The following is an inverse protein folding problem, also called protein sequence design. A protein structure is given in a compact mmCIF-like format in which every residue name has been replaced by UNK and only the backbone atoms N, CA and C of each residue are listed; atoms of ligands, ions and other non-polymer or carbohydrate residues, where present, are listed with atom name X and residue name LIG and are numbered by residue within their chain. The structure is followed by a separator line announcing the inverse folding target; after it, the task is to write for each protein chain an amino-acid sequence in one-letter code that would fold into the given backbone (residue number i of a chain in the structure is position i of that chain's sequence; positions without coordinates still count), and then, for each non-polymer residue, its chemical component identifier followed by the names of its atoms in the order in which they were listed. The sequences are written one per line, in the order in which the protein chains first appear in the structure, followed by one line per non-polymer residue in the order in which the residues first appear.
data_IF_420402096157
#
_entry.id   IF_420402096157
#
_cell.length_a   1.000
_cell.length_b   1.000
_cell.length_c   1.000
_cell.angle_alpha   90.00
_cell.angle_beta   90.00
_cell.angle_gamma   90.00
#
_symmetry.space_group_name_H-M   'P 1'
#
loop_
_entity.id
_entity.type
_entity.pdbx_description
1 polymer ?
#
# COMPACT_ATOMS: atom_id res chain seq x y z
N UNK A 1 -10.48 9.90 19.93
CA UNK A 1 -9.11 10.05 19.62
C UNK A 1 -8.07 9.72 20.54
N UNK A 2 -7.92 8.50 20.62
CA UNK A 2 -6.68 8.06 21.87
C UNK A 2 -5.67 8.13 20.66
N UNK A 3 -4.46 9.06 20.95
CA UNK A 3 -3.32 9.45 20.11
C UNK A 3 -2.60 8.08 21.10
N UNK A 4 -2.44 6.83 20.69
CA UNK A 4 -1.41 6.11 20.71
C UNK A 4 0.29 6.40 20.55
N UNK A 5 1.08 6.74 21.78
CA UNK A 5 2.21 7.61 21.85
C UNK A 5 3.17 6.47 21.52
N UNK A 6 4.32 7.19 20.65
CA UNK A 6 5.24 6.77 20.91
C UNK A 6 5.33 4.87 20.72
N UNK A 7 5.76 4.70 19.34
CA UNK A 7 7.02 3.87 19.07
C UNK A 7 7.83 4.75 18.74
N UNK A 8 9.25 4.51 19.70
CA UNK A 8 10.18 4.60 19.85
C UNK A 8 10.78 4.13 18.83
N UNK A 9 10.91 4.41 17.31
CA UNK A 9 11.79 4.19 15.89
C UNK A 9 13.18 3.97 16.47
N UNK A 10 14.04 2.73 16.12
CA UNK A 10 15.57 2.87 16.45
C UNK A 10 16.26 3.39 15.45
N UNK A 11 17.05 4.31 16.38
CA UNK A 11 18.36 5.38 15.53
C UNK A 11 19.36 4.86 14.68
N UNK A 12 18.42 4.34 13.73
CA UNK A 12 19.22 3.40 12.57
C UNK A 12 19.97 4.61 11.46
N UNK A 13 21.24 5.12 11.65
CA UNK A 13 21.65 6.09 10.92
C UNK A 13 21.75 5.99 9.59
N UNK A 14 20.36 6.88 8.72
CA UNK A 14 20.58 6.33 7.45
C UNK A 14 21.73 7.26 6.94
N UNK A 15 22.29 5.47 6.03
CA UNK A 15 23.82 6.35 5.17
C UNK A 15 23.33 6.90 3.79
N UNK A 16 23.56 8.21 3.50
CA UNK A 16 23.50 8.87 2.50
C UNK A 16 24.12 8.39 1.74
N UNK A 17 24.28 7.80 0.41
CA UNK A 17 24.85 7.14 -0.54
C UNK A 17 24.61 8.64 -1.71
N UNK A 18 25.54 9.02 -1.96
CA UNK A 18 25.71 10.36 -2.75
C UNK A 18 24.87 10.09 -4.66
N UNK A 19 25.35 8.79 -4.76
CA UNK A 19 24.40 7.92 -5.83
C UNK A 19 23.42 8.12 -6.32
N UNK A 20 22.79 7.91 -5.06
CA UNK A 20 21.22 7.75 -4.97
C UNK A 20 20.78 9.18 -5.33
N UNK A 21 19.29 8.88 -5.68
CA UNK A 21 18.36 10.07 -5.69
C UNK A 21 17.53 9.85 -4.70
N UNK A 22 17.55 11.46 -4.04
CA UNK A 22 16.32 11.31 -2.99
C UNK A 22 15.04 11.97 -3.94
N UNK A 23 13.82 11.85 -2.90
CA UNK A 23 12.73 12.62 -3.41
C UNK A 23 12.55 13.81 -3.50
N UNK A 24 11.56 14.47 -4.16
CA UNK A 24 11.25 15.49 -4.49
C UNK A 24 10.65 16.48 -3.56
N UNK A 25 11.11 17.10 -2.24
CA UNK A 25 10.17 17.72 -1.10
C UNK A 25 9.29 18.98 -2.19
N UNK A 26 7.79 19.01 -1.71
CA UNK A 26 6.96 19.80 -1.66
C UNK A 26 6.04 19.53 -3.10
N UNK A 27 6.37 18.24 -3.49
CA UNK A 27 5.83 17.51 -4.86
C UNK A 27 4.30 16.91 -4.49
N UNK A 28 3.30 16.53 -5.17
CA UNK A 28 2.67 15.49 -4.55
C UNK A 28 3.00 13.69 -4.86
N UNK A 29 2.72 12.99 -3.91
CA UNK A 29 3.54 11.89 -3.53
C UNK A 29 3.66 10.89 -5.29
N UNK A 30 2.70 11.26 -5.83
CA UNK A 30 2.09 10.51 -7.35
C UNK A 30 3.35 10.83 -7.92
N UNK A 31 4.31 11.96 -8.15
CA UNK A 31 5.02 12.33 -8.76
C UNK A 31 6.48 12.49 -8.03
N UNK A 32 6.70 12.78 -6.87
CA UNK A 32 7.55 12.19 -5.68
C UNK A 32 9.05 11.50 -6.49
N UNK A 33 8.64 10.37 -6.51
CA UNK A 33 9.54 9.24 -7.43
C UNK A 33 9.35 9.30 -8.72
N UNK A 34 10.55 9.66 -9.92
CA UNK A 34 9.98 9.76 -11.60
C UNK A 34 10.76 8.47 -11.69
N UNK A 35 11.08 7.12 -11.12
CA UNK A 35 11.69 6.31 -11.75
C UNK A 35 10.72 5.62 -12.53
N UNK A 36 11.36 4.67 -13.52
CA UNK A 36 10.28 3.83 -14.36
C UNK A 36 10.03 2.45 -13.47
N UNK A 37 8.99 2.65 -13.68
CA UNK A 37 8.19 0.94 -12.78
C UNK A 37 8.66 -0.33 -13.17
N UNK A 38 10.03 -0.55 -12.42
CA UNK A 38 10.40 -1.65 -12.73
C UNK A 38 9.76 -3.09 -13.45
N UNK A 39 10.72 -3.54 -14.34
CA UNK A 39 9.71 -5.11 -14.77
C UNK A 39 10.10 -5.98 -13.24
N UNK A 40 8.89 -6.71 -13.39
CA UNK A 40 8.42 -7.56 -12.12
C UNK A 40 7.86 -9.01 -12.37
N UNK A 41 8.58 -9.74 -11.99
CA UNK A 41 8.11 -11.29 -11.85
C UNK A 41 7.23 -11.98 -10.65
N UNK A 42 5.84 -11.41 -11.18
CA UNK A 42 4.92 -12.11 -10.40
C UNK A 42 4.77 -13.65 -10.40
N UNK A 43 4.68 -14.23 -9.10
CA UNK A 43 4.30 -15.50 -8.45
C UNK A 43 3.24 -15.57 -7.92
N UNK A 44 2.51 -16.93 -7.72
CA UNK A 44 1.50 -16.86 -6.91
C UNK A 44 1.79 -18.50 -6.53
N UNK A 45 1.18 -19.05 -5.46
CA UNK A 45 1.38 -20.43 -5.04
C UNK A 45 0.46 -21.02 -6.10
N UNK A 46 0.95 -22.23 -6.74
CA UNK A 46 0.28 -23.13 -7.35
C UNK A 46 -1.24 -24.09 -7.05
N UNK A 47 -1.38 -23.63 -6.04
CA UNK A 47 -2.80 -23.97 -4.98
C UNK A 47 -3.76 -22.64 -5.72
N UNK A 48 -3.18 -21.40 -6.00
CA UNK A 48 -3.86 -20.30 -6.29
C UNK A 48 -3.78 -19.64 -7.78
N UNK A 49 -3.91 -20.64 -8.68
CA UNK A 49 -3.65 -20.30 -9.89
C UNK A 49 -5.28 -20.02 -10.51
N UNK A 50 -6.34 -20.54 -10.42
CA UNK A 50 -7.58 -20.49 -10.68
C UNK A 50 -8.07 -19.30 -9.98
N UNK A 51 -7.65 -18.61 -9.08
CA UNK A 51 -8.20 -17.13 -8.31
C UNK A 51 -8.21 -16.32 -9.44
N UNK A 52 -8.79 -15.49 -9.69
CA UNK A 52 -9.31 -14.42 -10.33
C UNK A 52 -9.09 -13.31 -9.85
N UNK A 53 -7.76 -12.49 -10.47
CA UNK A 53 -7.20 -11.12 -9.95
C UNK A 53 -8.09 -10.12 -10.16
N UNK A 54 -8.81 -9.94 -11.16
CA UNK A 54 -9.48 -8.94 -12.01
C UNK A 54 -10.95 -8.89 -10.46
N UNK A 55 -11.41 -9.88 -10.04
CA UNK A 55 -12.12 -10.02 -8.62
C UNK A 55 -11.46 -8.83 -7.55
N UNK A 56 -10.29 -8.44 -7.37
CA UNK A 56 -9.40 -8.41 -6.22
C UNK A 56 -9.70 -6.54 -6.27
N UNK A 57 -10.38 -7.10 -4.55
CA UNK A 57 -10.95 -5.09 -4.37
C UNK A 57 -9.84 -4.11 -3.11
N UNK A 58 -8.95 -5.23 -2.82
CA UNK A 58 -7.92 -4.48 -2.24
C UNK A 58 -6.54 -5.32 -2.21
N UNK A 59 -5.35 -4.71 -1.85
CA UNK A 59 -4.04 -4.98 -2.08
C UNK A 59 -3.55 -4.49 -0.64
N UNK A 60 -2.82 -5.31 0.04
CA UNK A 60 -1.79 -5.47 1.18
C UNK A 60 -0.70 -5.58 0.48
N UNK A 61 0.17 -4.75 0.68
CA UNK A 61 1.60 -5.04 0.71
C UNK A 61 2.63 -5.37 2.06
N UNK A 62 2.74 -6.26 2.04
CA UNK A 62 4.12 -6.31 3.46
C UNK A 62 5.16 -6.06 3.18
N UNK A 63 6.23 -5.32 3.58
CA UNK A 63 7.51 -4.82 3.36
C UNK A 63 8.45 -4.62 4.92
N UNK A 64 9.44 -5.21 4.69
CA UNK A 64 10.26 -4.96 5.86
C UNK A 64 10.52 -3.50 5.41
N UNK A 65 11.29 -2.47 6.39
CA UNK A 65 11.88 -1.68 5.84
C UNK A 65 13.36 -1.70 5.14
N UNK A 66 14.27 -2.95 5.36
CA UNK A 66 15.25 -3.00 4.88
C UNK A 66 15.58 -3.75 3.90
N UNK A 67 14.29 -4.05 3.15
CA UNK A 67 13.40 -4.72 1.64
C UNK A 67 13.08 -3.50 0.98
N UNK A 68 12.23 -2.10 2.09
CA UNK A 68 12.34 -1.26 0.73
C UNK A 68 13.37 -0.44 0.48
N UNK A 69 14.46 -0.32 1.53
CA UNK A 69 16.15 0.38 1.04
C UNK A 69 16.19 -0.51 -0.09
N UNK A 70 16.25 -1.92 0.03
CA UNK A 70 16.99 -2.72 -1.23
C UNK A 70 16.16 -2.08 -2.39
N UNK A 71 14.75 -2.11 -2.56
CA UNK A 71 14.12 -2.02 -3.90
C UNK A 71 14.19 -0.03 -4.06
N UNK A 72 14.16 0.40 -3.56
CA UNK A 72 14.18 1.79 -3.79
C UNK A 72 16.11 1.88 -4.37
N UNK A 73 17.41 1.50 -3.82
CA UNK A 73 18.51 1.50 -4.48
C UNK A 73 18.42 0.84 -5.91
N UNK A 74 17.45 -0.51 -5.98
CA UNK A 74 17.30 -0.84 -7.20
C UNK A 74 16.71 0.04 -8.07
N UNK A 75 15.90 0.86 -7.78
CA UNK A 75 15.40 2.21 -9.21
C UNK A 75 16.16 3.45 -9.06
N UNK A 76 17.94 3.38 -8.03
CA UNK A 76 18.37 4.60 -7.89
C UNK A 76 18.05 5.65 -7.09
N UNK A 77 17.16 5.19 -5.84
CA UNK A 77 17.02 5.78 -5.31
C UNK A 77 17.40 5.90 -3.55
N UNK A 78 17.40 6.34 -2.87
CA UNK A 78 17.55 6.56 -1.48
C UNK A 78 16.27 6.90 -0.55
N UNK A 79 15.74 5.32 0.15
CA UNK A 79 14.56 5.57 1.11
C UNK A 79 14.59 6.41 2.03
N UNK A 80 13.44 7.15 2.31
CA UNK A 80 13.52 7.95 3.50
C UNK A 80 12.41 7.81 3.98
N UNK A 81 12.29 7.24 5.81
CA UNK A 81 11.67 6.61 6.44
C UNK A 81 10.77 8.16 6.79
N UNK A 82 11.03 9.37 7.13
CA UNK A 82 10.42 10.47 7.94
C UNK A 82 9.43 10.86 6.35
N UNK A 83 9.58 10.59 5.57
CA UNK A 83 8.70 10.59 4.03
C UNK A 83 8.36 9.46 3.48
N UNK A 84 7.45 8.45 4.12
CA UNK A 84 7.35 7.37 3.22
C UNK A 84 6.37 7.18 2.09
N UNK A 85 5.44 8.15 2.01
CA UNK A 85 4.26 8.25 1.31
C UNK A 85 4.66 8.08 -0.51
N UNK A 86 5.36 8.73 -0.31
CA UNK A 86 5.75 8.57 -1.93
C UNK A 86 6.30 7.16 -2.59
N UNK A 87 7.28 6.54 -1.35
CA UNK A 87 7.74 5.21 -1.56
C UNK A 87 6.58 3.94 -1.82
N UNK A 88 5.33 3.94 -0.41
CA UNK A 88 4.51 3.76 -0.52
C UNK A 88 3.44 3.79 -2.00
N UNK A 89 3.14 4.73 -2.27
CA UNK A 89 2.51 5.35 -3.77
C UNK A 89 3.34 4.02 -4.65
N UNK A 90 4.84 4.21 -4.61
CA UNK A 90 5.43 3.67 -5.82
C UNK A 90 5.35 2.26 -5.48
N UNK A 91 5.43 1.91 -4.19
CA UNK A 91 5.47 0.07 -4.45
C UNK A 91 3.67 -0.26 -5.11
N UNK A 92 2.78 0.65 -4.75
CA UNK A 92 1.28 0.48 -4.93
C UNK A 92 1.50 0.75 -6.71
N UNK A 93 2.35 1.65 -7.48
CA UNK A 93 2.20 1.55 -8.97
C UNK A 93 2.96 0.31 -8.85
N UNK A 94 3.66 -0.31 -8.56
CA UNK A 94 4.63 -1.24 -9.58
C UNK A 94 3.79 -2.93 -9.25
N UNK A 95 3.00 -3.02 -8.20
CA UNK A 95 1.65 -3.50 -7.70
C UNK A 95 0.97 -3.89 -9.09
N UNK A 96 0.00 -2.23 -9.27
CA UNK A 96 -0.43 -1.95 -10.26
C UNK A 96 -0.45 -2.42 -11.28
N UNK A 97 0.57 -2.01 -11.75
CA UNK A 97 1.57 -2.09 -13.46
C UNK A 97 1.43 -3.77 -13.46
N UNK A 98 1.83 -4.54 -12.53
CA UNK A 98 2.03 -5.95 -12.78
C UNK A 98 1.43 -6.93 -12.04
N UNK A 99 0.36 -6.55 -11.29
CA UNK A 99 -1.35 -7.83 -11.62
C UNK A 99 -2.18 -7.45 -12.32
N UNK A 100 -2.15 -5.99 -12.43
CA UNK A 100 -3.37 -5.04 -13.33
C UNK A 100 -3.39 -4.26 -14.33
N UNK A 101 -2.08 -4.79 -14.96
CA UNK A 101 -2.34 -3.83 -16.23
C UNK A 101 -2.32 -2.19 -16.27
N UNK A 102 -2.30 -1.66 -14.84
CA UNK A 102 -2.71 -0.25 -14.70
C UNK A 102 -4.01 0.05 -14.18
N UNK A 103 -4.77 -1.08 -13.89
CA UNK A 103 -6.33 -1.28 -14.48
C UNK A 103 -7.19 -0.99 -12.77
N UNK A 104 -6.92 -1.10 -12.09
CA UNK A 104 -6.83 -1.19 -10.50
C UNK A 104 -6.94 -0.35 -10.20
N UNK A 105 -5.65 0.95 -10.73
CA UNK A 105 -5.79 2.71 -10.05
C UNK A 105 -5.47 2.59 -8.45
N UNK A 106 -4.98 1.59 -7.88
CA UNK A 106 -4.45 1.49 -6.74
C UNK A 106 -4.26 2.68 -5.48
N UNK A 107 -5.01 2.89 -5.01
CA UNK A 107 -5.14 3.92 -3.86
C UNK A 107 -4.86 3.38 -2.14
N UNK A 108 -3.81 4.39 -1.65
CA UNK A 108 -3.66 3.81 -0.12
C UNK A 108 -4.87 3.94 0.56
N UNK A 109 -5.50 3.04 1.34
CA UNK A 109 -6.51 3.49 2.17
C UNK A 109 -6.36 3.28 3.69
N UNK A 110 -5.11 2.64 3.83
CA UNK A 110 -4.92 2.77 5.53
C UNK A 110 -3.33 2.20 5.66
N UNK A 111 -2.26 1.95 6.99
CA UNK A 111 -1.41 1.09 7.00
C UNK A 111 -1.21 0.78 8.18
N UNK A 112 -0.41 -0.22 8.64
CA UNK A 112 0.10 -0.72 9.80
C UNK A 112 1.54 -0.52 9.93
N UNK A 113 2.21 -0.12 10.97
CA UNK A 113 3.37 -0.38 10.82
C UNK A 113 3.66 -1.83 12.66
N UNK A 114 4.32 -2.66 12.41
CA UNK A 114 4.60 -3.56 13.37
C UNK A 114 5.95 -3.63 13.39
N UNK A 115 6.94 -2.85 14.22
CA UNK A 115 8.34 -3.01 14.59
C UNK A 115 9.16 -2.29 12.86
N UNK A 116 9.61 -3.28 12.12
CA UNK A 116 10.25 -3.41 11.24
C UNK A 116 9.81 -3.50 10.36
N UNK A 117 8.36 -3.79 10.05
CA UNK A 117 7.36 -4.40 8.98
C UNK A 117 6.35 -3.14 8.85
N UNK A 118 5.88 -2.92 7.57
CA UNK A 118 4.43 -2.29 7.41
C UNK A 118 3.95 -3.20 6.24
N UNK A 119 2.70 -2.73 6.69
CA UNK A 119 1.34 -3.27 6.09
C UNK A 119 0.66 -2.19 5.51
N UNK A 120 0.57 -1.94 4.00
CA UNK A 120 0.47 -0.72 3.38
C UNK A 120 -0.80 -1.05 2.65
N UNK A 121 -2.41 -1.12 2.62
CA UNK A 121 -3.24 -1.13 2.02
C UNK A 121 -3.96 -0.38 1.30
N UNK A 122 -4.36 -0.70 -0.04
CA UNK A 122 -4.94 0.02 -0.64
C UNK A 122 -6.16 -0.53 -1.26
N UNK A 123 -6.68 -0.01 -2.05
CA UNK A 123 -8.39 0.46 -2.42
C UNK A 123 -7.88 0.19 -4.17
N UNK A 124 -8.81 -0.47 -4.65
CA UNK A 124 -8.82 -0.65 -5.97
C UNK A 124 -10.37 0.73 -6.45
N UNK A 125 -9.99 1.24 -7.63
CA UNK A 125 -10.85 2.61 -8.46
C UNK A 125 -12.22 1.34 -8.51
N UNK A 126 -12.52 0.04 -8.88
CA UNK A 126 -13.57 -1.05 -8.77
C UNK A 126 -14.59 -1.14 -7.73
N UNK A 127 -13.61 -1.38 -6.28
CA UNK A 127 -14.32 -1.29 -5.09
C UNK A 127 -14.78 0.50 -4.68
N UNK A 128 -14.46 1.18 -5.39
CA UNK A 128 -14.69 2.96 -4.60
C UNK A 128 -16.14 2.94 -5.66
N UNK A 129 -16.25 2.38 -6.89
CA UNK A 129 -16.79 2.48 -7.98
C UNK A 129 -18.44 1.05 -7.27
N UNK A 130 -18.11 0.27 -6.43
CA UNK A 130 -18.91 -0.12 -6.16
C UNK A 130 -19.70 0.39 -4.92
N UNK A 131 -18.98 0.69 -3.65
CA UNK A 131 -19.57 1.27 -2.91
C UNK A 131 -20.21 2.73 -3.20
N UNK A 132 -19.83 3.64 -4.33
CA UNK A 132 -20.93 4.70 -4.72
C UNK A 132 -21.90 4.08 -5.66
N UNK A 133 -22.10 3.22 -5.96
CA UNK A 133 -23.33 2.36 -6.18
C UNK A 133 -23.98 1.67 -5.61
N UNK A 134 -23.61 1.45 -4.66
CA UNK A 134 -24.96 0.70 -3.65
C UNK A 134 -25.11 2.30 -2.67
N UNK A 135 -24.54 2.76 -2.22
CA UNK A 135 -24.71 4.32 -1.67
C UNK A 135 -25.99 5.14 -2.52
N UNK A 136 -25.64 5.07 -3.77
CA UNK A 136 -26.66 5.54 -5.01
C UNK A 136 -27.87 5.17 -4.74
N UNK A 137 -27.77 3.43 -4.32
CA UNK A 137 -28.75 2.42 -4.54
C UNK A 137 -30.07 2.94 -3.00
N UNK A 138 -29.25 3.87 -2.20
CA UNK A 138 -29.60 3.48 -0.59
C UNK A 138 -29.46 2.03 0.38
N UNK A 139 -28.48 1.12 -0.27
CA UNK A 139 -27.99 0.45 0.63
C UNK A 139 -27.02 0.52 1.51
N UNK A 140 -27.13 0.42 2.70
CA UNK A 140 -26.33 0.40 3.79
C UNK A 140 -24.70 -0.78 3.62
N UNK A 141 -24.98 -1.57 2.61
CA UNK A 141 -23.88 -2.98 3.01
C UNK A 141 -22.58 -2.58 2.03
N UNK A 142 -21.64 -2.37 2.39
CA UNK A 142 -19.93 -2.80 1.94
C UNK A 142 -20.12 -3.60 0.74
N UNK A 143 -20.06 -3.44 -0.49
CA UNK A 143 -19.44 -4.84 -1.46
C UNK A 143 -18.38 -6.06 -1.05
N UNK A 144 -18.84 -6.81 -1.43
CA UNK A 144 -17.95 -8.44 -1.53
C UNK A 144 -16.79 -8.24 -1.53
N UNK A 145 -16.01 -8.34 -0.25
CA UNK A 145 -14.25 -8.05 -0.01
C UNK A 145 -13.85 -9.21 -0.68
N UNK A 146 -12.82 -9.07 -1.47
CA UNK A 146 -12.14 -9.78 -2.31
C UNK A 146 -10.64 -8.87 -1.76
N UNK A 147 -9.36 -9.75 -0.86
CA UNK A 147 -7.94 -8.99 -0.78
C UNK A 147 -6.97 -9.86 -1.32
N UNK A 148 -6.03 -9.39 -1.70
CA UNK A 148 -4.67 -9.93 -1.44
C UNK A 148 -3.58 -9.80 -0.62
N UNK A 149 -2.47 -10.18 -0.36
CA UNK A 149 -1.09 -9.90 0.55
C UNK A 149 0.20 -10.32 -0.66
N UNK A 150 0.48 -9.15 -0.74
CA UNK A 150 1.86 -9.03 -1.71
C UNK A 150 3.00 -8.90 -0.92
N UNK A 151 4.29 -10.05 -1.44
CA UNK A 151 5.57 -9.76 -0.64
C UNK A 151 6.50 -9.05 -1.89
N UNK A 152 7.19 -8.57 -1.46
CA UNK A 152 8.61 -8.49 -2.85
C UNK A 152 9.89 -9.42 -2.27
N UNK A 153 10.73 -10.04 -2.69
CA UNK A 153 11.65 -10.59 -2.43
C UNK A 153 12.81 -9.77 -2.61
N UNK A 154 14.07 -10.09 -2.53
CA UNK A 154 15.14 -9.12 -2.23
C UNK A 154 15.73 -8.88 -3.76
N UNK A 155 15.79 -7.87 -4.02
CA UNK A 155 16.88 -7.69 -5.53
C UNK A 155 17.53 -8.37 -5.87
N UNK A 156 17.50 -8.71 -7.02
CA UNK A 156 18.99 -9.28 -7.27
C UNK A 156 19.66 -8.40 -8.63
N UNK A 157 20.89 -8.34 -8.74
CA UNK A 157 21.31 -7.41 -9.97
C UNK A 157 21.21 -7.64 -11.22
N UNK A 158 20.88 -7.18 -12.23
CA UNK A 158 20.41 -7.22 -13.43
C UNK A 158 19.37 -8.34 -13.55
N UNK A 159 18.21 -8.72 -12.35
CA UNK A 159 17.35 -9.40 -12.78
C UNK A 159 16.10 -8.56 -12.65
N UNK A 160 14.71 -8.74 -12.65
CA UNK A 160 13.69 -8.19 -12.93
C UNK A 160 13.42 -8.35 -10.94
N UNK A 161 12.35 -7.33 -10.70
CA UNK A 161 12.19 -7.86 -9.45
C UNK A 161 11.00 -9.08 -9.38
N UNK A 162 11.15 -9.66 -7.89
CA UNK A 162 10.56 -10.74 -7.54
C UNK A 162 9.23 -10.46 -6.75
N UNK A 163 8.24 -10.61 -7.32
CA UNK A 163 6.61 -10.37 -6.33
C UNK A 163 6.57 -11.74 -6.20
N UNK A 164 5.90 -11.82 -4.36
CA UNK A 164 4.63 -13.09 -4.27
C UNK A 164 3.54 -12.33 -3.89
N UNK A 165 2.39 -13.29 -4.60
CA UNK A 165 0.97 -12.91 -4.17
C UNK A 165 0.21 -13.72 -3.71
N UNK A 166 -0.67 -13.88 -2.69
CA UNK A 166 -1.55 -14.89 -2.04
C UNK A 166 -3.18 -14.07 -1.79
N UNK A 167 -4.16 -14.82 -1.64
CA UNK A 167 -5.33 -14.41 -1.34
C UNK A 167 -5.05 -13.67 0.27
N UNK A 168 -5.66 -13.10 0.62
CA UNK A 168 -5.80 -12.22 2.09
C UNK A 168 -6.11 -13.10 3.44
N UNK A 169 -5.59 -12.99 4.16
CA UNK A 169 -5.98 -14.12 5.49
C UNK A 169 -6.99 -13.45 6.10
N UNK A 170 -7.60 -14.46 7.07
CA UNK A 170 -8.93 -13.77 7.52
C UNK A 170 -8.41 -12.47 8.53
N UNK A 171 -7.68 -12.47 9.20
CA UNK A 171 -7.15 -11.45 9.79
C UNK A 171 -7.03 -9.75 8.85
N UNK A 172 -6.21 -10.20 8.04
CA UNK A 172 -6.07 -9.03 6.77
C UNK A 172 -7.49 -8.25 6.21
N UNK A 173 -8.32 -9.53 5.99
CA UNK A 173 -9.81 -9.43 5.72
C UNK A 173 -10.53 -8.87 6.52
N UNK A 174 -10.63 -8.90 7.65
CA UNK A 174 -10.83 -8.81 8.48
C UNK A 174 -11.09 -6.68 9.34
N UNK A 175 -9.79 -6.65 9.02
CA UNK A 175 -8.56 -5.35 9.08
C UNK A 175 -9.16 -4.00 8.41
N UNK A 176 -9.20 -4.89 6.95
CA UNK A 176 -9.58 -4.20 5.67
C UNK A 176 -11.24 -3.52 5.80
N UNK A 177 -12.06 -4.79 6.43
CA UNK A 177 -13.52 -4.55 6.48
C UNK A 177 -13.99 -3.36 7.57
N UNK A 178 -12.87 -3.71 8.84
CA UNK A 178 -12.76 -2.18 9.58
C UNK A 178 -12.36 -0.90 8.79
N UNK A 179 -11.53 -1.05 8.62
CA UNK A 179 -11.13 0.03 7.89
C UNK A 179 -12.40 0.79 6.65
N UNK A 180 -12.84 0.28 6.00
CA UNK A 180 -13.81 0.46 5.42
C UNK A 180 -15.16 0.64 5.75
N UNK A 181 -15.29 0.24 7.10
CA UNK A 181 -16.17 0.65 8.00
C UNK A 181 -16.43 1.69 8.37
N UNK A 182 -15.38 2.25 9.40
CA UNK A 182 -14.37 3.10 9.69
C UNK A 182 -14.44 4.74 9.48
N UNK A 183 -14.79 4.56 7.97
CA UNK A 183 -13.99 6.00 6.90
C UNK A 183 -15.47 6.67 6.93
N UNK A 184 -17.23 5.99 7.36
CA UNK A 184 -18.14 6.33 6.87
C UNK A 184 -18.56 7.56 8.19
N UNK A 185 -17.38 7.82 9.51
CA UNK A 185 -18.31 8.88 10.60
C UNK A 185 -17.34 9.86 10.70
N UNK A 186 -16.63 9.98 9.33
CA UNK A 186 -16.55 11.47 9.16
C UNK A 186 -17.60 12.52 9.73
N UNK A 187 -18.13 12.19 10.61
CA UNK A 187 -19.05 13.74 11.25
C UNK A 187 -17.59 14.74 11.53
N UNK A 188 -18.06 16.19 11.43
CA UNK A 188 -17.11 16.90 12.09
C UNK A 188 -17.72 17.21 12.99
N UNK A 189 -16.25 16.96 14.70
CA UNK A 189 -16.45 17.50 15.56
C UNK A 189 -16.70 18.93 15.56
N UNK A 190 -17.91 19.01 16.24
CA UNK A 190 -17.97 20.56 16.72
C UNK A 190 -17.60 20.36 18.09
N UNK A 191 -17.07 21.52 18.62
CA UNK A 191 -17.02 21.56 19.35
C UNK A 191 -17.97 22.47 20.63
N UNK A 192 -18.83 21.67 21.34
CA UNK A 192 -20.04 22.19 22.14
C UNK A 192 -19.58 23.83 22.70
N UNK A 193 -19.90 25.01 22.43
CA UNK A 193 -19.35 26.36 22.62
C UNK A 193 -19.93 26.10 24.28
N UNK A 194 -19.16 26.57 25.03
CA UNK A 194 -19.22 27.43 25.90
C UNK A 194 -19.70 28.59 26.45
N UNK A 195 -20.98 28.93 26.18
CA UNK A 195 -21.12 30.36 26.95
C UNK A 195 -20.49 30.67 28.43
#
# INVERSE_FOLDING_TARGET
MDTIAGATNPSGTQVDDPSLRTITLGVPEDIAIDAPVPEVRATAEERFKDFDINSVTHVVIQVTVPRQTEIFRYIGYQYDWDWPGPFWHFLGKIVDKTLFDNKAELRELNFVALGRREFIAYTTSMWTAAVEAEKAAGMAKLPTLSAIEVNFKKPQPGQPLEMIWAPARGLITAKIRHWNESSDDDEPYIPEGKD
#
